data_IF_112382957021
#
_entry.id   IF_112382957021
#
_cell.length_a   1.000
_cell.length_b   1.000
_cell.length_c   1.000
_cell.angle_alpha   90.00
_cell.angle_beta   90.00
_cell.angle_gamma   90.00
#
_symmetry.space_group_name_H-M   'P 1'
#
loop_
_entity.id
_entity.type
_entity.pdbx_description
1 polymer ?
#
# COMPACT_ATOMS: atom_id res chain seq x y z
N UNK A 1 30.63 31.61 26.34
CA UNK A 1 29.00 31.98 27.21
C UNK A 1 28.11 32.03 26.08
N UNK A 2 26.76 30.64 26.22
CA UNK A 2 25.91 30.39 26.04
C UNK A 2 25.21 30.89 24.42
N UNK A 3 24.51 30.72 23.81
CA UNK A 3 23.39 31.79 22.78
C UNK A 3 22.71 30.62 23.52
N UNK A 4 21.14 31.40 23.44
CA UNK A 4 20.11 30.64 24.26
C UNK A 4 19.72 30.51 22.76
N UNK A 5 18.70 28.59 23.03
CA UNK A 5 17.87 28.55 21.80
C UNK A 5 16.49 28.64 22.10
N UNK A 6 15.75 28.98 20.75
CA UNK A 6 14.98 29.85 20.83
C UNK A 6 13.27 28.77 20.94
N UNK A 7 12.24 28.39 21.62
CA UNK A 7 11.32 27.58 21.83
C UNK A 7 10.71 26.87 20.87
N UNK A 8 10.71 25.22 20.44
CA UNK A 8 10.74 24.33 19.72
C UNK A 8 9.15 24.45 19.23
N UNK A 9 8.32 24.78 19.61
CA UNK A 9 6.71 25.06 19.29
C UNK A 9 5.89 25.82 18.66
N UNK A 10 6.60 26.21 17.14
CA UNK A 10 5.86 26.57 15.99
C UNK A 10 6.10 26.21 14.62
N UNK A 11 7.47 24.95 14.65
CA UNK A 11 7.16 24.61 13.02
C UNK A 11 6.37 23.68 12.99
N UNK A 12 5.26 23.49 13.72
CA UNK A 12 4.18 22.40 12.98
C UNK A 12 3.10 23.05 12.09
N UNK A 13 4.16 23.41 10.97
CA UNK A 13 3.00 23.51 9.60
C UNK A 13 3.41 22.39 8.59
N UNK A 14 2.51 21.50 8.40
CA UNK A 14 2.32 20.86 7.14
C UNK A 14 3.57 20.37 6.68
N UNK A 15 4.30 19.41 7.02
CA UNK A 15 5.07 18.23 6.07
C UNK A 15 4.01 17.33 5.24
N UNK A 16 3.46 18.04 3.22
CA UNK A 16 2.76 17.45 3.07
C UNK A 16 2.81 15.94 2.92
N UNK A 17 1.85 15.31 3.50
CA UNK A 17 1.60 13.55 3.00
C UNK A 17 1.44 13.60 1.80
N UNK A 18 2.57 13.37 0.95
CA UNK A 18 1.92 13.17 -0.45
C UNK A 18 1.37 11.60 -0.89
N UNK A 19 0.03 11.78 -0.77
CA UNK A 19 -0.33 10.74 -0.98
C UNK A 19 -0.29 10.60 -2.29
N UNK A 20 0.56 9.20 -2.88
CA UNK A 20 0.50 9.31 -4.75
C UNK A 20 -0.69 9.34 -5.09
N UNK A 21 -0.88 10.24 -6.03
CA UNK A 21 -2.11 10.82 -6.52
C UNK A 21 -2.20 9.75 -7.47
N UNK A 22 -3.12 8.74 -6.96
CA UNK A 22 -3.56 7.61 -7.39
C UNK A 22 -4.42 7.95 -8.60
N UNK A 23 -3.98 8.20 -10.06
CA UNK A 23 -4.65 8.60 -11.00
C UNK A 23 -6.15 7.70 -11.12
N UNK A 24 -7.25 8.81 -10.83
CA UNK A 24 -8.18 7.89 -10.79
C UNK A 24 -9.07 8.31 -12.33
N UNK A 25 -9.67 6.72 -12.51
CA UNK A 25 -9.97 7.24 -13.59
C UNK A 25 -8.92 6.90 -15.14
N UNK A 26 -8.57 5.96 -15.44
CA UNK A 26 -8.47 4.93 -17.20
C UNK A 26 -8.81 3.56 -16.94
N UNK A 27 -9.93 3.45 -17.16
CA UNK A 27 -10.05 1.97 -17.96
C UNK A 27 -9.73 1.63 -18.97
N UNK A 28 -8.81 1.12 -18.97
CA UNK A 28 -7.50 0.22 -19.52
C UNK A 28 -7.99 -1.10 -20.44
N UNK A 29 -7.56 -1.03 -21.09
CA UNK A 29 -8.02 -2.60 -22.05
C UNK A 29 -6.80 -3.01 -21.89
N UNK A 30 -6.87 -4.79 -21.87
CA UNK A 30 -5.60 -5.09 -21.58
C UNK A 30 -5.24 -6.21 -23.17
N UNK A 31 -4.65 -6.46 -23.81
CA UNK A 31 -4.27 -7.26 -24.85
C UNK A 31 -3.63 -8.10 -24.65
N UNK A 32 -3.46 -9.75 -24.53
CA UNK A 32 -2.64 -10.47 -24.12
C UNK A 32 -2.51 -11.75 -25.31
N UNK A 33 -1.37 -11.97 -25.74
CA UNK A 33 -1.66 -13.32 -26.48
C UNK A 33 -0.92 -14.08 -25.80
N UNK A 34 -1.58 -16.02 -26.01
CA UNK A 34 -1.30 -16.82 -25.05
C UNK A 34 -1.69 -18.03 -26.21
N UNK A 35 -1.16 -18.94 -25.42
CA UNK A 35 -1.31 -20.61 -26.24
C UNK A 35 -2.37 -20.91 -26.28
N UNK A 36 -3.03 -21.53 -27.17
CA UNK A 36 -4.10 -21.89 -27.45
C UNK A 36 -4.46 -23.08 -26.07
N UNK A 37 -4.14 -23.90 -25.37
CA UNK A 37 -3.91 -24.58 -24.47
C UNK A 37 -4.24 -23.86 -22.87
N UNK A 38 -3.33 -23.02 -22.68
CA UNK A 38 -3.69 -21.83 -21.43
C UNK A 38 -4.46 -21.52 -21.66
N UNK A 39 -5.20 -21.01 -22.74
CA UNK A 39 -6.69 -20.31 -23.21
C UNK A 39 -8.08 -21.42 -22.67
N UNK A 40 -8.24 -22.49 -23.27
CA UNK A 40 -8.88 -23.69 -22.60
C UNK A 40 -8.85 -24.38 -21.08
N UNK A 41 -7.38 -24.13 -20.76
CA UNK A 41 -7.39 -24.01 -19.34
C UNK A 41 -8.31 -22.83 -18.34
N UNK A 42 -7.72 -21.97 -18.77
CA UNK A 42 -8.44 -20.37 -18.43
C UNK A 42 -9.72 -20.76 -18.46
N UNK A 43 -10.79 -21.55 -19.71
CA UNK A 43 -12.06 -21.49 -20.04
C UNK A 43 -13.05 -22.15 -19.22
N UNK A 44 -11.94 -23.54 -19.03
CA UNK A 44 -12.67 -24.83 -18.18
C UNK A 44 -12.68 -24.18 -16.81
N UNK A 45 -11.49 -23.23 -16.07
CA UNK A 45 -11.74 -23.07 -14.77
C UNK A 45 -12.72 -21.93 -14.70
N UNK A 46 -13.24 -21.06 -15.91
CA UNK A 46 -14.27 -19.96 -15.64
C UNK A 46 -15.31 -20.52 -15.83
N UNK A 47 -15.47 -21.77 -16.43
CA UNK A 47 -17.09 -22.82 -16.27
C UNK A 47 -17.04 -22.94 -15.29
N UNK A 48 -16.35 -23.98 -14.67
CA UNK A 48 -16.64 -24.88 -13.29
C UNK A 48 -16.82 -23.56 -12.11
N UNK A 49 -16.84 -22.30 -12.57
CA UNK A 49 -16.89 -20.93 -11.18
C UNK A 49 -18.10 -20.66 -11.82
N UNK A 50 -18.75 -20.42 -13.14
CA UNK A 50 -19.82 -19.87 -13.72
C UNK A 50 -19.34 -18.46 -13.94
N UNK A 51 -18.74 -18.27 -14.21
CA UNK A 51 -17.72 -17.11 -14.67
C UNK A 51 -17.45 -16.59 -16.25
N UNK A 52 -17.18 -15.36 -16.53
CA UNK A 52 -16.72 -15.28 -18.02
C UNK A 52 -15.54 -15.35 -17.69
N UNK A 53 -14.59 -15.43 -19.03
CA UNK A 53 -13.41 -15.90 -18.75
C UNK A 53 -12.34 -14.49 -18.51
N UNK A 54 -13.10 -13.15 -18.91
CA UNK A 54 -12.45 -12.13 -18.94
C UNK A 54 -12.69 -11.79 -16.86
N UNK A 55 -13.76 -11.78 -16.72
CA UNK A 55 -13.90 -11.83 -14.55
C UNK A 55 -13.46 -13.09 -14.26
N UNK A 56 -12.58 -14.17 -14.52
CA UNK A 56 -12.16 -15.19 -13.97
C UNK A 56 -10.37 -14.35 -14.28
N UNK A 57 -10.36 -13.92 -15.30
CA UNK A 57 -8.96 -13.60 -15.41
C UNK A 57 -8.20 -12.05 -14.31
N UNK A 58 -9.45 -11.84 -14.62
CA UNK A 58 -8.94 -10.17 -13.58
C UNK A 58 -9.15 -10.64 -12.22
N UNK A 59 -10.27 -11.14 -12.14
CA UNK A 59 -9.99 -11.48 -10.25
C UNK A 59 -8.87 -12.33 -9.65
N UNK A 60 -8.79 -13.36 -10.30
CA UNK A 60 -7.40 -14.18 -10.56
C UNK A 60 -6.23 -13.57 -10.36
N UNK A 61 -6.04 -12.39 -11.59
CA UNK A 61 -4.52 -11.55 -12.01
C UNK A 61 -4.77 -10.66 -10.44
N UNK A 62 -6.09 -10.13 -9.78
CA UNK A 62 -6.01 -8.88 -8.61
C UNK A 62 -5.47 -9.56 -7.37
N UNK A 63 -6.26 -10.73 -7.41
CA UNK A 63 -5.79 -12.10 -6.13
C UNK A 63 -4.49 -11.82 -6.01
N UNK A 64 -3.97 -12.84 -7.24
CA UNK A 64 -2.27 -12.78 -7.10
C UNK A 64 -1.90 -11.46 -6.90
N UNK A 65 -1.51 -10.74 -7.94
CA UNK A 65 -1.39 -9.26 -7.67
C UNK A 65 -1.12 -8.76 -5.85
N UNK A 66 -2.73 -8.65 -5.16
CA UNK A 66 -2.39 -8.88 -3.82
C UNK A 66 -1.51 -9.41 -3.13
N UNK A 67 -1.50 -10.67 -3.25
CA UNK A 67 -0.61 -11.41 -2.19
C UNK A 67 0.86 -11.51 -3.07
N UNK A 68 1.24 -11.39 -3.92
CA UNK A 68 2.88 -10.63 -4.30
C UNK A 68 2.91 -9.35 -3.54
N UNK A 69 2.11 -8.35 -3.50
CA UNK A 69 2.48 -7.41 -2.80
C UNK A 69 2.38 -7.39 -1.74
N UNK A 70 1.08 -8.17 -0.64
CA UNK A 70 1.50 -8.75 0.55
C UNK A 70 3.16 -9.26 1.04
N UNK A 71 3.21 -10.18 0.42
CA UNK A 71 4.59 -10.99 0.13
C UNK A 71 6.27 -9.50 -0.11
N UNK A 72 5.99 -8.60 -0.47
CA UNK A 72 6.78 -7.73 -0.54
C UNK A 72 7.67 -7.54 0.54
N UNK A 73 8.61 -8.14 0.64
CA UNK A 73 10.07 -7.07 1.66
C UNK A 73 11.02 -5.96 1.98
N UNK A 74 10.60 -6.17 0.58
CA UNK A 74 11.57 -4.92 -0.17
C UNK A 74 11.34 -4.08 -0.68
N UNK A 75 11.35 -2.91 -0.06
CA UNK A 75 10.87 -1.47 -0.45
C UNK A 75 12.35 -0.48 -1.44
N UNK A 76 11.92 -0.29 -2.18
CA UNK A 76 12.91 0.40 -2.87
C UNK A 76 12.68 2.35 -2.84
N UNK A 77 14.06 2.80 -1.70
CA UNK A 77 13.19 4.30 -1.40
C UNK A 77 14.36 5.23 -2.61
N UNK A 78 13.72 6.01 -3.25
CA UNK A 78 14.72 7.07 -3.79
C UNK A 78 15.61 7.49 -2.39
N UNK A 79 16.61 8.40 -2.92
CA UNK A 79 17.61 8.62 -2.12
C UNK A 79 16.45 10.16 -0.93
N UNK A 80 15.98 10.97 -1.63
CA UNK A 80 15.34 12.18 -0.46
C UNK A 80 14.11 11.23 0.70
N UNK A 81 13.72 10.10 -0.25
CA UNK A 81 12.56 9.51 0.62
C UNK A 81 13.29 8.19 1.75
N UNK A 82 14.31 8.43 1.46
CA UNK A 82 15.01 7.39 2.49
C UNK A 82 15.42 8.17 3.49
N UNK A 83 16.33 9.00 3.55
CA UNK A 83 16.89 10.50 4.27
C UNK A 83 15.03 10.93 4.92
N UNK A 84 14.26 10.96 4.83
CA UNK A 84 12.82 11.23 5.56
C UNK A 84 12.62 10.03 6.42
N UNK A 85 13.12 9.08 5.68
CA UNK A 85 12.65 7.81 6.56
C UNK A 85 13.19 7.87 7.57
N UNK A 86 14.34 7.91 7.23
CA UNK A 86 15.76 7.92 8.23
C UNK A 86 15.55 9.04 9.63
N UNK A 87 15.44 10.25 9.48
CA UNK A 87 15.15 11.34 10.25
C UNK A 87 13.73 11.06 11.11
N UNK A 88 12.61 10.24 10.29
CA UNK A 88 11.67 9.75 11.24
C UNK A 88 11.75 8.83 12.46
N UNK A 89 12.87 7.85 11.61
CA UNK A 89 13.21 6.60 12.61
C UNK A 89 14.27 7.47 13.90
N UNK A 90 14.99 8.11 13.57
CA UNK A 90 15.55 9.06 14.65
C UNK A 90 14.92 9.91 15.86
N UNK A 91 14.08 10.57 15.00
CA UNK A 91 13.35 11.51 15.75
C UNK A 91 12.02 10.99 15.90
N UNK A 92 11.22 10.12 16.93
CA UNK A 92 10.32 9.37 16.66
C UNK A 92 9.07 10.56 17.18
N UNK A 93 8.04 10.95 16.62
CA UNK A 93 6.96 11.89 17.18
C UNK A 93 6.24 11.51 18.31
N UNK A 94 5.60 12.23 18.97
CA UNK A 94 4.97 11.89 20.36
C UNK A 94 4.14 11.16 20.15
N UNK A 95 3.23 10.33 20.56
CA UNK A 95 1.88 9.38 20.17
C UNK A 95 0.88 10.18 20.18
N UNK A 96 0.18 10.41 19.37
CA UNK A 96 -0.74 10.94 18.46
C UNK A 96 -2.00 10.86 19.43
N UNK A 97 -3.50 11.00 19.74
CA UNK A 97 -4.28 10.82 20.84
C UNK A 97 -4.94 9.28 20.23
N UNK A 98 -4.79 9.54 18.68
CA UNK A 98 -5.31 8.14 18.33
C UNK A 98 -4.55 7.26 18.54
N UNK A 99 -3.34 6.81 18.01
CA UNK A 99 -2.15 6.05 18.59
C UNK A 99 -2.84 5.78 20.02
N UNK A 100 -2.99 6.74 20.51
CA UNK A 100 -3.28 6.14 22.58
C UNK A 100 -4.44 5.80 22.69
N UNK A 101 -5.35 5.60 21.79
CA UNK A 101 -6.41 5.44 21.58
C UNK A 101 -6.67 3.61 21.06
N UNK A 102 -5.98 3.46 20.04
CA UNK A 102 -5.85 2.59 19.31
C UNK A 102 -4.88 1.28 20.38
N UNK A 103 -4.00 1.96 21.12
CA UNK A 103 -3.27 0.94 22.26
C UNK A 103 -4.13 0.50 23.03
N UNK A 104 -4.97 1.30 23.40
CA UNK A 104 -5.96 0.99 24.96
C UNK A 104 -7.12 -0.16 24.03
N UNK A 105 -7.23 -0.09 23.01
CA UNK A 105 -8.46 -0.65 22.74
C UNK A 105 -8.11 -2.85 22.88
N UNK A 106 -8.86 -3.21 23.14
CA UNK A 106 -9.04 -4.95 23.48
C UNK A 106 -9.03 -5.27 21.98
N UNK A 107 -7.86 -6.34 21.43
CA UNK A 107 -7.99 -6.36 20.04
C UNK A 107 -9.53 -7.49 19.51
N UNK A 108 -9.89 -7.68 18.83
CA UNK A 108 -11.28 -7.90 18.28
C UNK A 108 -10.88 -9.50 18.21
N UNK A 109 -9.75 -10.25 18.41
CA UNK A 109 -9.61 -11.44 18.55
C UNK A 109 -9.26 -12.44 19.78
N UNK A 110 -9.16 -10.93 20.73
CA UNK A 110 -9.42 -11.68 22.56
C UNK A 110 -10.84 -12.08 23.25
N UNK A 111 -11.87 -12.61 22.24
CA UNK A 111 -12.46 -12.73 22.56
C UNK A 111 -13.33 -14.53 22.93
#
# INVERSE_FOLDING_TARGET
MSRPRPPASEAREDLPVMVAERSADAKGSINLRIEADTRRLIDDAAAVLGKTRTEFMVESARRQAIDVLLDQRLFRLDPDRFDAFVQALDAPPAPGPKLRSLLRRVPAWQK
#
